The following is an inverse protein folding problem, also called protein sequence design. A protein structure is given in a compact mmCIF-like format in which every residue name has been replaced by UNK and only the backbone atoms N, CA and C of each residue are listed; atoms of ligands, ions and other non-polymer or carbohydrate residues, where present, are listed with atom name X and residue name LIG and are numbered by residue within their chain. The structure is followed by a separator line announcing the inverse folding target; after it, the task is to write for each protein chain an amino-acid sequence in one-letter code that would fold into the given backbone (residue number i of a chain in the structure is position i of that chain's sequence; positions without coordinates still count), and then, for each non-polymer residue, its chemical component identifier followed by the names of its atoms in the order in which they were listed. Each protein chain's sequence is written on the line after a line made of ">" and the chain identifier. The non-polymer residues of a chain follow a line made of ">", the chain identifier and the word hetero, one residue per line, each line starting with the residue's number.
data_IF_286897500955
#
_entry.id   IF_286897500955
#
_cell.length_a   1.000
_cell.length_b   1.000
_cell.length_c   1.000
_cell.angle_alpha   90.00
_cell.angle_beta   90.00
_cell.angle_gamma   90.00
#
_symmetry.space_group_name_H-M   'P 1'
#
loop_
_entity.id
_entity.type
_entity.pdbx_description
1 polymer ?
#
# COMPACT_ATOMS: atom_id res chain seq x y z
N UNK A 1 -1.25 -11.63 5.94
CA UNK A 1 -0.82 -9.94 5.66
C UNK A 1 -1.79 -9.95 4.08
N UNK A 2 -2.83 -8.92 3.76
CA UNK A 2 -3.58 -9.01 2.51
C UNK A 2 -2.50 -8.85 1.73
N UNK A 3 -2.94 -9.51 0.31
CA UNK A 3 -2.48 -9.45 -1.03
C UNK A 3 -1.63 -7.92 -0.80
N UNK A 4 -0.05 -7.82 -1.44
CA UNK A 4 0.31 -6.23 -1.79
C UNK A 4 0.05 -5.45 -0.43
N UNK A 5 0.05 -6.34 0.54
CA UNK A 5 0.43 -5.55 2.03
C UNK A 5 1.44 -4.24 2.22
N UNK A 6 2.33 -3.82 1.51
CA UNK A 6 3.40 -2.80 1.40
C UNK A 6 3.71 -2.23 -0.16
N UNK A 7 3.93 -1.04 -0.05
CA UNK A 7 4.07 -0.11 -1.01
C UNK A 7 6.06 -0.12 -1.16
N UNK A 8 6.51 0.36 -1.57
CA UNK A 8 7.98 0.12 -1.53
C UNK A 8 8.74 1.23 -2.64
N UNK A 9 9.26 2.55 -2.95
CA UNK A 9 9.45 2.99 -3.56
C UNK A 9 11.27 2.69 -4.08
N UNK A 10 11.88 2.21 -5.03
CA UNK A 10 12.80 2.08 -5.30
C UNK A 10 13.74 3.60 -6.11
N UNK A 11 14.18 4.08 -5.62
CA UNK A 11 14.63 5.65 -6.73
C UNK A 11 15.50 5.36 -8.05
N UNK A 12 15.24 6.42 -8.66
CA UNK A 12 15.84 6.35 -10.10
C UNK A 12 17.16 5.56 -10.06
N UNK A 13 17.65 4.66 -10.81
CA UNK A 13 18.97 3.77 -10.78
C UNK A 13 20.28 4.12 -10.84
N UNK A 14 20.32 6.05 -11.17
CA UNK A 14 21.11 6.97 -11.32
C UNK A 14 21.06 7.91 -10.40
N UNK A 15 19.76 8.20 -10.04
CA UNK A 15 19.81 9.44 -9.10
C UNK A 15 19.37 9.38 -7.61
N UNK A 16 20.66 9.51 -6.70
CA UNK A 16 20.36 9.89 -5.74
C UNK A 16 19.81 10.79 -4.87
N UNK A 17 18.52 10.51 -4.08
CA UNK A 17 17.63 11.51 -3.14
C UNK A 17 16.78 10.27 -2.86
N UNK A 18 16.36 11.28 -1.76
CA UNK A 18 15.51 11.12 -0.64
C UNK A 18 13.99 10.68 -1.33
N UNK A 19 12.69 9.90 -0.80
CA UNK A 19 11.28 9.99 -1.48
C UNK A 19 10.79 11.48 -0.66
N UNK A 20 11.33 11.70 0.53
CA UNK A 20 11.03 12.70 0.96
C UNK A 20 11.30 14.12 0.63
N UNK A 21 12.70 14.03 -0.56
CA UNK A 21 12.82 15.62 -1.11
C UNK A 21 12.25 15.69 -2.31
N UNK A 22 11.44 14.61 -2.60
CA UNK A 22 10.47 14.89 -3.53
C UNK A 22 9.22 15.90 -3.61
N UNK A 23 8.87 16.86 -4.57
CA UNK A 23 8.05 17.75 -4.37
C UNK A 23 6.52 17.38 -4.60
N UNK A 24 6.53 16.30 -4.95
CA UNK A 24 5.19 15.05 -5.36
C UNK A 24 5.12 14.03 -5.03
N UNK A 25 4.45 13.18 -4.83
CA UNK A 25 4.32 11.83 -4.20
C UNK A 25 4.39 10.88 -6.06
N UNK A 26 5.51 10.23 -6.42
CA UNK A 26 5.40 9.40 -7.78
C UNK A 26 3.99 8.85 -7.65
N UNK A 27 3.94 8.55 -9.51
CA UNK A 27 2.48 7.73 -9.45
C UNK A 27 2.53 6.36 -9.65
N UNK A 28 3.71 5.85 -9.26
CA UNK A 28 3.83 4.39 -8.93
C UNK A 28 3.36 3.82 -7.61
N UNK A 29 4.25 5.27 -6.82
CA UNK A 29 3.68 4.91 -5.19
C UNK A 29 2.04 4.85 -5.21
N UNK A 30 1.57 6.12 -6.00
CA UNK A 30 0.05 6.32 -5.82
C UNK A 30 -0.43 5.22 -6.26
N UNK A 31 -0.50 4.75 -7.08
CA UNK A 31 -1.32 3.39 -7.80
C UNK A 31 -0.92 2.51 -6.81
N UNK A 32 0.25 1.87 -6.46
CA UNK A 32 0.60 1.12 -5.50
C UNK A 32 -0.26 1.15 -4.00
N UNK A 33 -0.37 2.65 -3.75
CA UNK A 33 -1.20 2.71 -2.41
C UNK A 33 -2.77 2.87 -2.48
N UNK A 34 -3.23 3.12 -3.88
CA UNK A 34 -4.76 2.97 -4.08
C UNK A 34 -5.17 1.62 -3.97
N UNK A 35 -4.34 0.82 -4.35
CA UNK A 35 -4.44 -1.07 -4.74
C UNK A 35 -4.64 -1.48 -3.21
N UNK A 36 -3.51 -1.11 -2.18
CA UNK A 36 -3.20 -1.26 -0.79
C UNK A 36 -4.45 -0.90 -0.37
N UNK A 37 -4.91 0.15 -0.16
CA UNK A 37 -5.99 0.53 0.75
C UNK A 37 -7.47 -0.13 0.06
N UNK A 38 -7.77 -0.13 -0.98
CA UNK A 38 -9.30 -0.91 -1.79
C UNK A 38 -8.49 -2.48 -1.05
N UNK A 39 -7.48 -3.25 -1.27
CA UNK A 39 -7.11 -4.33 -0.76
C UNK A 39 -8.00 -4.59 1.39
N UNK A 40 -7.20 -3.24 1.82
CA UNK A 40 -7.16 -2.97 3.07
C UNK A 40 -8.98 -2.84 3.49
N UNK A 41 -9.54 -1.89 3.00
CA UNK A 41 -11.28 -1.83 3.24
C UNK A 41 -11.63 -3.24 2.76
N UNK A 42 -11.72 -3.54 1.84
CA UNK A 42 -11.86 -5.01 1.21
C UNK A 42 -11.97 -6.01 2.56
N UNK A 43 -10.58 -6.34 3.00
CA UNK A 43 -10.69 -7.02 4.17
C UNK A 43 -11.12 -6.59 5.41
N UNK A 44 -10.88 -5.59 5.87
CA UNK A 44 -11.52 -4.96 7.07
C UNK A 44 -13.46 -5.13 6.83
N UNK A 45 -13.61 -4.85 6.05
CA UNK A 45 -15.10 -5.22 5.74
C UNK A 45 -15.91 -6.28 5.81
N UNK A 46 -14.82 -7.37 5.14
CA UNK A 46 -15.11 -9.03 5.43
C UNK A 46 -15.40 -9.32 6.80
N UNK A 47 -14.02 -9.21 7.14
CA UNK A 47 -13.53 -9.62 8.56
C UNK A 47 -14.75 -8.89 9.49
N UNK A 48 -15.29 -7.87 9.34
CA UNK A 48 -16.66 -7.30 10.41
C UNK A 48 -17.99 -7.77 9.92
N UNK A 49 -18.36 -8.69 8.47
CA UNK A 49 -18.82 -9.19 8.39
C UNK A 49 -19.10 -10.75 9.02
N UNK A 50 -17.61 -11.37 8.56
CA UNK A 50 -17.69 -12.92 8.95
C UNK A 50 -15.90 -12.59 9.71
N UNK A 51 -16.51 -12.75 10.84
CA UNK A 51 -15.20 -12.46 12.36
C UNK A 51 -14.98 -13.89 11.81
N UNK A 52 -13.81 -14.10 12.75
CA UNK A 52 -12.93 -15.38 12.73
C UNK A 52 -13.77 -15.96 13.58
N UNK A 53 -14.11 -17.41 13.63
CA UNK A 53 -14.68 -17.79 14.81
C UNK A 53 -14.01 -17.98 15.71
N UNK A 54 -14.28 -17.61 17.40
CA UNK A 54 -13.41 -17.94 18.72
C UNK A 54 -13.25 -19.43 18.43
N UNK A 55 -11.95 -19.69 18.60
CA UNK A 55 -11.88 -21.58 18.16
C UNK A 55 -12.62 -22.48 19.35
#
# INVERSE_FOLDING_TARGET
>A
MPTQGGTYWNGEAMKGGDYNDLGETPEAVESTNSTLAANAVHLANLLRNDQYPAS
#
